data_IF_794274803859
#
_entry.id   IF_794274803859
#
_cell.length_a   1.000
_cell.length_b   1.000
_cell.length_c   1.000
_cell.angle_alpha   90.00
_cell.angle_beta   90.00
_cell.angle_gamma   90.00
#
_symmetry.space_group_name_H-M   'P 1'
#
loop_
_entity.id
_entity.type
_entity.pdbx_description
1 polymer ?
#
# COMPACT_ATOMS: atom_id res chain seq x y z
N UNK A 1 -39.55 3.53 -9.03
CA UNK A 1 -38.08 3.14 -8.64
C UNK A 1 -37.32 3.81 -7.97
N UNK A 2 -37.41 3.93 -6.42
CA UNK A 2 -37.02 4.80 -5.35
C UNK A 2 -36.03 5.43 -5.45
N UNK A 3 -35.79 6.33 -4.57
CA UNK A 3 -34.86 7.55 -4.69
C UNK A 3 -33.89 6.88 -3.63
N UNK A 4 -33.92 5.32 -3.15
CA UNK A 4 -32.87 4.97 -2.40
C UNK A 4 -31.71 4.37 -2.31
N UNK A 5 -31.41 4.21 -3.80
CA UNK A 5 -30.04 3.91 -4.21
C UNK A 5 -29.01 5.10 -4.11
N UNK A 6 -30.05 6.46 -4.25
CA UNK A 6 -28.99 7.91 -4.51
C UNK A 6 -28.21 7.98 -2.50
N UNK A 7 -28.39 7.41 -1.81
CA UNK A 7 -28.07 6.76 -0.52
C UNK A 7 -26.99 5.77 0.04
N UNK A 8 -26.55 5.66 -0.86
CA UNK A 8 -25.36 5.17 -0.99
C UNK A 8 -24.05 6.41 -0.43
N UNK A 9 -24.53 6.95 0.98
CA UNK A 9 -24.15 7.71 1.21
C UNK A 9 -22.58 7.82 1.45
N UNK A 10 -21.90 8.96 1.17
CA UNK A 10 -20.16 9.18 1.55
C UNK A 10 -20.19 8.83 2.67
N UNK A 11 -20.76 8.55 4.15
CA UNK A 11 -20.11 8.31 4.92
C UNK A 11 -19.75 6.60 5.33
N UNK A 12 -19.12 5.96 4.39
CA UNK A 12 -18.54 4.68 4.23
C UNK A 12 -17.40 4.67 3.34
N UNK A 13 -16.74 6.10 2.46
CA UNK A 13 -15.65 6.08 2.08
C UNK A 13 -14.43 5.84 3.26
N UNK A 14 -14.57 5.08 3.87
CA UNK A 14 -13.37 4.69 5.04
C UNK A 14 -12.01 4.69 4.30
N UNK A 15 -11.16 5.68 4.54
CA UNK A 15 -9.94 5.43 3.82
C UNK A 15 -9.16 3.98 3.81
N UNK A 16 -9.61 2.75 4.45
CA UNK A 16 -9.64 2.34 5.04
C UNK A 16 -9.38 1.03 3.26
N UNK A 17 -10.31 1.29 2.36
CA UNK A 17 -10.07 0.44 1.03
C UNK A 17 -9.02 0.79 0.09
N UNK A 18 -8.60 1.67 0.21
CA UNK A 18 -7.23 2.05 -0.46
C UNK A 18 -6.62 1.39 -0.20
N UNK A 19 -5.73 0.79 -1.56
CA UNK A 19 -4.29 0.14 -1.25
C UNK A 19 -3.26 0.86 -0.73
N UNK A 20 -3.26 2.20 -1.60
CA UNK A 20 -2.54 2.93 -1.38
C UNK A 20 -2.79 4.32 -1.47
N UNK A 21 -2.36 5.60 -0.57
CA UNK A 21 -2.92 6.91 -1.14
C UNK A 21 -1.05 7.72 -0.99
N UNK A 22 -1.59 9.13 -1.21
CA UNK A 22 -0.77 10.15 -0.85
C UNK A 22 -1.40 11.10 -0.03
N UNK A 23 -0.52 11.17 1.56
CA UNK A 23 -1.31 12.44 2.52
C UNK A 23 -0.88 14.09 1.79
N UNK A 24 -1.68 14.44 1.19
CA UNK A 24 -1.68 15.98 0.46
C UNK A 24 -0.72 16.60 1.36
N UNK A 25 -1.03 16.86 2.74
CA UNK A 25 -1.09 17.84 3.80
C UNK A 25 1.10 17.63 3.95
N UNK A 26 1.86 16.41 3.82
CA UNK A 26 2.80 16.41 4.01
C UNK A 26 3.64 15.78 2.36
N UNK A 27 2.68 15.71 1.56
CA UNK A 27 3.28 15.87 0.33
C UNK A 27 4.10 17.16 0.08
N UNK A 28 5.33 17.48 -0.36
CA UNK A 28 6.31 18.47 -0.66
C UNK A 28 6.62 18.61 -2.02
N UNK A 29 5.85 17.76 -3.08
CA UNK A 29 6.06 17.53 -4.70
C UNK A 29 7.13 17.10 -5.12
N UNK A 30 8.10 16.32 -4.77
CA UNK A 30 9.21 16.30 -4.89
C UNK A 30 9.48 15.10 -6.35
N UNK A 31 8.46 14.74 -6.64
CA UNK A 31 8.18 14.22 -7.99
C UNK A 31 9.24 12.74 -7.87
N UNK A 32 9.54 12.24 -7.08
CA UNK A 32 10.36 10.93 -6.58
C UNK A 32 9.62 9.51 -7.14
N UNK A 33 8.36 9.61 -6.21
CA UNK A 33 7.59 8.88 -6.80
C UNK A 33 6.33 8.47 -7.72
N UNK A 34 6.45 9.61 -8.67
CA UNK A 34 6.43 9.19 -10.20
C UNK A 34 7.53 8.68 -10.43
N UNK A 35 8.62 9.09 -11.10
CA UNK A 35 9.83 8.55 -11.20
C UNK A 35 9.91 6.87 -11.10
N UNK A 36 9.50 6.49 -10.13
CA UNK A 36 10.16 5.48 -9.57
C UNK A 36 9.23 4.04 -9.63
N UNK A 37 7.60 4.69 -10.34
CA UNK A 37 6.96 3.77 -10.35
C UNK A 37 6.98 3.69 -12.15
N UNK A 38 7.22 1.81 -12.16
CA UNK A 38 6.97 1.31 -13.19
C UNK A 38 5.56 1.07 -13.74
N UNK A 39 4.65 1.80 -13.16
CA UNK A 39 2.85 1.84 -13.70
C UNK A 39 2.38 3.19 -13.51
N UNK A 40 3.95 4.04 -13.23
CA UNK A 40 2.77 5.96 -13.40
C UNK A 40 1.96 5.99 -12.77
N UNK A 41 1.70 5.33 -11.69
CA UNK A 41 0.36 5.71 -11.00
C UNK A 41 0.16 6.91 -9.77
N UNK A 42 1.45 7.72 -9.22
CA UNK A 42 1.64 8.76 -8.78
C UNK A 42 2.10 9.48 -10.00
N UNK A 43 1.12 10.60 -9.78
CA UNK A 43 0.78 11.34 -11.39
C UNK A 43 0.76 13.04 -10.02
N UNK A 44 1.18 14.42 -11.10
CA UNK A 44 1.45 15.36 -10.51
C UNK A 44 -0.60 16.11 -10.45
N UNK A 45 -0.65 16.81 -9.33
CA UNK A 45 -1.92 17.71 -9.59
C UNK A 45 -1.78 18.95 -9.77
N UNK A 46 -2.58 20.19 -10.07
CA UNK A 46 -2.43 21.71 -10.19
C UNK A 46 -1.42 22.01 -8.82
N UNK A 47 -1.78 21.42 -7.83
CA UNK A 47 -1.40 21.95 -6.62
C UNK A 47 0.55 21.85 -6.69
N UNK A 48 0.85 21.42 -7.55
CA UNK A 48 2.34 21.14 -7.44
C UNK A 48 2.68 19.47 -7.05
N UNK A 49 1.81 19.00 -5.95
CA UNK A 49 1.80 17.74 -5.39
C UNK A 49 1.26 16.71 -6.40
N UNK A 50 1.82 15.33 -5.24
CA UNK A 50 1.13 14.15 -5.99
C UNK A 50 -0.02 13.27 -5.60
N UNK A 51 -0.91 12.65 -6.35
CA UNK A 51 -1.92 11.41 -5.49
C UNK A 51 -1.51 10.53 -6.77
N UNK A 52 -2.61 9.56 -6.37
CA UNK A 52 -1.92 7.96 -7.15
C UNK A 52 -3.37 8.23 -7.87
N UNK A 53 -3.58 7.80 -9.38
CA UNK A 53 -4.10 7.89 -10.25
C UNK A 53 -4.57 6.42 -9.96
N UNK A 54 -5.98 5.32 -10.36
CA UNK A 54 -6.23 4.11 -10.65
C UNK A 54 -5.19 3.38 -9.22
N UNK A 55 -6.01 3.28 -8.26
CA UNK A 55 -5.12 3.00 -7.04
C UNK A 55 -4.90 1.27 -7.10
N UNK A 56 -5.98 1.06 -7.17
CA UNK A 56 -6.32 -0.57 -8.24
C UNK A 56 -5.43 -1.49 -8.64
N UNK A 57 -4.90 -0.76 -9.34
CA UNK A 57 -3.31 -0.95 -10.25
C UNK A 57 -2.04 -1.01 -9.86
N UNK A 58 -2.38 -0.69 -8.25
CA UNK A 58 -1.01 -0.59 -7.18
C UNK A 58 -0.88 -2.03 -7.15
N UNK A 59 0.45 -2.52 -7.47
CA UNK A 59 1.15 -3.89 -7.09
C UNK A 59 1.60 -3.93 -6.06
N UNK A 60 1.94 -3.18 -5.10
CA UNK A 60 2.00 -2.97 -3.65
C UNK A 60 3.58 -3.11 -3.35
N UNK A 61 4.26 -3.04 -4.71
CA UNK A 61 5.90 -3.08 -4.40
C UNK A 61 6.54 -2.00 -3.73
N UNK A 62 5.59 -1.06 -3.12
CA UNK A 62 6.03 0.07 -2.52
C UNK A 62 7.69 0.74 -2.67
N UNK A 63 7.68 0.70 -3.99
CA UNK A 63 8.94 1.69 -4.60
C UNK A 63 8.88 2.94 -4.30
N UNK A 64 7.47 3.43 -4.47
CA UNK A 64 7.42 4.98 -4.44
C UNK A 64 7.53 5.24 -2.49
N UNK A 65 6.75 4.26 -1.62
CA UNK A 65 6.93 4.41 -0.49
C UNK A 65 8.38 4.45 0.49
N UNK A 66 9.15 3.63 -0.49
CA UNK A 66 10.99 3.37 0.37
C UNK A 66 10.94 4.85 -0.56
N UNK A 67 11.02 5.38 -1.11
CA UNK A 67 11.97 6.13 -1.96
C UNK A 67 11.22 8.21 -1.90
N UNK A 68 9.82 7.95 -0.94
CA UNK A 68 9.48 9.30 -0.25
C UNK A 68 10.09 9.95 1.07
N UNK A 69 10.36 10.96 -0.09
CA UNK A 69 11.97 11.91 1.33
C UNK A 69 10.64 12.03 2.56
N UNK A 70 9.67 12.48 2.77
CA UNK A 70 9.08 13.01 3.42
C UNK A 70 7.66 12.49 4.00
N UNK A 71 7.83 10.99 3.93
CA UNK A 71 6.68 9.85 4.13
C UNK A 71 5.57 10.12 3.85
N UNK A 72 4.98 10.76 2.64
CA UNK A 72 3.62 11.47 2.34
C UNK A 72 2.60 10.09 2.19
N UNK A 73 3.91 8.93 1.46
CA UNK A 73 2.57 7.55 0.68
C UNK A 73 2.49 6.59 2.25
N UNK A 74 1.25 6.56 1.88
CA UNK A 74 0.63 5.76 3.19
C UNK A 74 0.24 4.25 2.24
N UNK A 75 0.44 3.12 2.67
CA UNK A 75 0.06 1.74 1.77
C UNK A 75 -0.50 1.21 2.97
N UNK A 76 -1.82 0.57 2.83
CA UNK A 76 -2.16 -0.50 3.56
C UNK A 76 -1.79 -1.95 3.34
N UNK A 77 -0.75 -2.11 4.03
CA UNK A 77 -0.16 -3.62 3.90
C UNK A 77 -1.36 -4.47 4.48
N UNK A 78 -1.91 -5.17 3.36
CA UNK A 78 -2.65 -6.82 3.72
C UNK A 78 -1.35 -7.79 4.15
N UNK A 79 -1.78 -8.46 5.33
CA UNK A 79 -1.05 -9.26 5.36
C UNK A 79 -1.10 -10.32 4.82
N UNK A 80 -0.05 -10.76 3.97
CA UNK A 80 0.07 -11.47 2.92
C UNK A 80 0.88 -12.78 3.87
N UNK A 81 0.31 -14.08 3.01
CA UNK A 81 1.50 -15.19 2.98
C UNK A 81 2.65 -14.77 2.19
N UNK A 82 3.44 -14.94 2.58
CA UNK A 82 4.93 -15.00 2.20
C UNK A 82 6.16 -14.78 2.67
N UNK A 83 6.86 -15.45 2.11
CA UNK A 83 8.21 -15.68 3.32
C UNK A 83 9.00 -14.33 3.51
N UNK A 84 8.77 -12.84 2.98
CA UNK A 84 9.06 -11.79 3.18
C UNK A 84 8.08 -11.24 4.33
N UNK A 85 7.23 -11.36 4.32
CA UNK A 85 6.14 -10.96 6.15
C UNK A 85 6.96 -11.67 6.78
N UNK A 86 7.31 -13.01 7.25
CA UNK A 86 8.46 -13.62 7.92
C UNK A 86 9.76 -13.14 8.29
N UNK A 87 10.46 -12.57 6.84
CA UNK A 87 11.72 -11.88 7.22
C UNK A 87 11.55 -10.61 8.06
N UNK A 88 10.41 -9.81 7.61
CA UNK A 88 10.44 -8.83 8.75
C UNK A 88 9.87 -8.65 10.28
N UNK A 89 8.90 -9.61 10.43
CA UNK A 89 8.18 -9.75 11.57
C UNK A 89 9.43 -10.66 12.72
N UNK A 90 10.50 -11.81 11.78
CA UNK A 90 12.26 -12.31 12.34
C UNK A 90 13.33 -11.19 12.92
N UNK A 91 12.66 -10.19 12.00
CA UNK A 91 14.01 -8.64 12.40
C UNK A 91 13.31 -8.72 13.72
N UNK A 92 12.25 -8.38 13.99
CA UNK A 92 12.15 -7.64 14.94
C UNK A 92 12.02 -8.66 16.58
N UNK A 93 11.94 -9.92 16.61
CA UNK A 93 12.48 -10.84 17.38
C UNK A 93 13.50 -11.63 17.54
N UNK A 94 14.27 -10.86 18.16
CA UNK A 94 15.85 -11.57 18.12
C UNK A 94 15.42 -12.69 19.77
N UNK A 95 14.36 -13.10 19.92
CA UNK A 95 14.71 -13.53 21.43
C UNK A 95 13.20 -14.89 21.48
N UNK A 96 13.51 -15.66 20.16
CA UNK A 96 12.81 -17.19 20.49
C UNK A 96 13.59 -17.62 19.62
N UNK A 97 14.55 -18.76 19.74
CA UNK A 97 15.04 -19.95 18.95
C UNK A 97 14.03 -20.85 18.71
N UNK A 98 13.32 -21.23 17.88
CA UNK A 98 12.72 -21.92 17.70
C UNK A 98 12.72 -22.10 15.71
N UNK A 99 12.80 -23.71 15.37
CA UNK A 99 13.90 -24.34 14.40
C UNK A 99 13.19 -24.58 13.04
N UNK A 100 12.08 -23.39 12.99
CA UNK A 100 11.10 -23.95 11.31
C UNK A 100 11.09 -22.29 10.78
N UNK A 101 11.86 -21.34 10.88
CA UNK A 101 11.49 -20.06 10.32
C UNK A 101 11.94 -19.64 9.00
N UNK A 102 11.68 -21.07 7.99
CA UNK A 102 11.74 -21.15 6.75
C UNK A 102 10.74 -22.02 5.68
N UNK A 103 9.53 -21.52 6.43
CA UNK A 103 8.41 -21.84 5.74
C UNK A 103 8.18 -20.68 4.46
N UNK A 104 8.62 -20.96 3.64
CA UNK A 104 8.33 -20.18 2.24
C UNK A 104 7.07 -21.19 1.55
N UNK A 105 6.02 -21.48 1.97
CA UNK A 105 4.64 -22.18 1.59
C UNK A 105 3.83 -21.10 0.51
N UNK A 106 4.04 -21.51 -0.86
CA UNK A 106 3.20 -21.08 -2.05
C UNK A 106 2.70 -22.28 -2.52
N UNK A 107 1.43 -23.15 -2.36
CA UNK A 107 0.86 -23.73 -2.65
C UNK A 107 -0.65 -24.34 -1.88
N UNK A 108 -1.12 -24.93 -3.09
CA UNK A 108 -2.95 -24.95 -2.36
C UNK A 108 -3.02 -26.29 -1.48
N UNK A 109 -3.48 -26.09 -0.11
CA UNK A 109 -3.87 -27.47 0.63
C UNK A 109 -4.69 -28.31 -0.32
N UNK A 110 -4.57 -29.09 -0.41
CA UNK A 110 -4.69 -30.49 -0.66
C UNK A 110 -3.97 -31.88 -0.33
N UNK A 111 -4.48 -32.66 1.13
CA UNK A 111 -4.08 -33.35 1.11
C UNK A 111 -4.39 -33.93 2.86
#
# INVERSE_FOLDING_TARGET
>A
MTQSEFKVSLEKLSIKDFKIFINENICNGCGLCGEVCPFGLPQPLDTGKYDIKNPELCTECSACKRNCPVNAIIMNEQKGCGCLWNARANAKNSKSGNKDINACACGPEEG
#
